data_IF_401630411990
#
_entry.id   IF_401630411990
#
_cell.length_a   1.000
_cell.length_b   1.000
_cell.length_c   1.000
_cell.angle_alpha   90.00
_cell.angle_beta   90.00
_cell.angle_gamma   90.00
#
_symmetry.space_group_name_H-M   'P 1'
#
loop_
_entity.id
_entity.type
_entity.pdbx_description
1 polymer ?
#
# COMPACT_ATOMS: atom_id res chain seq x y z
N UNK A 1 -1.82 -12.74 19.01
CA UNK A 1 -3.04 -11.72 19.36
C UNK A 1 -3.24 -10.90 18.47
N UNK A 2 -4.15 -10.09 18.56
CA UNK A 2 -4.52 -8.89 17.79
C UNK A 2 -4.13 -7.57 18.94
N UNK A 3 -3.46 -6.59 18.37
CA UNK A 3 -2.90 -5.84 18.68
C UNK A 3 -4.47 -4.67 19.03
N UNK A 4 -5.12 -4.09 19.28
CA UNK A 4 -5.84 -3.02 19.44
C UNK A 4 -5.71 -1.87 17.70
N UNK A 5 -4.83 -1.85 17.51
CA UNK A 5 -4.69 -0.96 15.95
C UNK A 5 -4.87 -2.18 15.30
N UNK A 6 -5.22 -3.20 15.12
CA UNK A 6 -5.14 -4.48 14.29
C UNK A 6 -6.78 -4.73 14.17
N UNK A 7 -7.15 -4.96 15.08
CA UNK A 7 -8.96 -4.74 15.65
C UNK A 7 -9.66 -3.71 14.86
N UNK A 8 -9.08 -2.57 15.20
CA UNK A 8 -9.74 -1.40 14.52
C UNK A 8 -9.61 -1.16 13.40
N UNK A 9 -8.86 -2.06 12.54
CA UNK A 9 -7.98 -2.31 10.97
C UNK A 9 -9.60 -2.89 10.33
N UNK A 10 -9.45 -4.52 11.04
CA UNK A 10 -10.51 -5.36 10.52
C UNK A 10 -11.88 -4.69 10.89
N UNK A 11 -12.41 -3.92 11.47
CA UNK A 11 -13.73 -3.61 11.85
C UNK A 11 -14.22 -2.83 10.65
N UNK A 12 -12.57 -1.67 10.68
CA UNK A 12 -12.95 -0.78 9.66
C UNK A 12 -13.23 -1.84 8.38
N UNK A 13 -12.85 -2.43 7.83
CA UNK A 13 -12.64 -3.09 6.75
C UNK A 13 -14.21 -3.85 6.73
N UNK A 14 -14.21 -4.56 7.64
CA UNK A 14 -15.62 -4.70 7.62
C UNK A 14 -17.33 -3.85 7.98
N UNK A 15 -16.54 -2.67 7.90
CA UNK A 15 -17.66 -1.99 8.14
C UNK A 15 -17.65 -0.89 6.57
N UNK A 16 -16.78 -1.07 5.75
CA UNK A 16 -16.72 -0.48 4.79
C UNK A 16 -16.70 -1.63 3.48
N UNK A 17 -17.41 -2.69 3.80
CA UNK A 17 -17.61 -4.15 3.38
C UNK A 17 -16.51 -4.67 2.39
N UNK A 18 -15.58 -3.97 2.93
CA UNK A 18 -14.22 -4.62 1.92
C UNK A 18 -14.03 -6.05 2.43
N UNK A 19 -14.39 -6.26 4.09
CA UNK A 19 -14.10 -7.83 4.49
C UNK A 19 -15.39 -8.50 5.08
N UNK A 20 -15.71 -9.52 4.40
CA UNK A 20 -16.56 -10.48 4.42
C UNK A 20 -15.96 -11.79 4.73
N UNK A 21 -16.75 -12.46 5.67
CA UNK A 21 -16.58 -13.62 6.22
C UNK A 21 -17.93 -14.60 6.08
N UNK A 22 -17.68 -15.67 5.41
CA UNK A 22 -18.43 -16.60 5.40
C UNK A 22 -17.09 -17.93 4.43
N UNK A 23 -18.44 -18.40 3.23
CA UNK A 23 -17.66 -19.26 2.23
C UNK A 23 -17.78 -18.98 1.05
N UNK A 24 -16.28 -18.29 0.69
CA UNK A 24 -16.13 -18.00 -0.94
C UNK A 24 -15.08 -18.65 -1.57
N UNK A 25 -15.15 -18.99 -2.74
CA UNK A 25 -14.22 -20.07 -3.82
C UNK A 25 -13.60 -18.63 -4.44
N UNK A 26 -12.05 -18.87 -4.54
CA UNK A 26 -11.23 -17.81 -5.32
C UNK A 26 -11.27 -18.62 -6.50
N UNK A 27 -10.66 -17.40 -7.54
CA UNK A 27 -10.92 -17.97 -9.04
C UNK A 27 -10.34 -19.04 -9.19
N UNK A 28 -8.67 -19.59 -8.59
CA UNK A 28 -7.92 -20.89 -8.34
C UNK A 28 -8.90 -22.41 -7.80
N UNK A 29 -10.02 -21.79 -7.50
CA UNK A 29 -10.58 -23.16 -7.23
C UNK A 29 -10.70 -23.23 -5.42
N UNK A 30 -10.23 -22.35 -4.85
CA UNK A 30 -9.78 -22.83 -3.55
C UNK A 30 -10.86 -22.34 -2.36
N UNK A 31 -11.63 -23.01 -1.39
CA UNK A 31 -12.25 -22.39 -0.32
C UNK A 31 -11.76 -21.11 0.15
N UNK A 32 -12.19 -20.35 0.63
CA UNK A 32 -11.73 -19.36 1.60
C UNK A 32 -12.88 -19.09 2.90
N UNK A 33 -12.29 -18.92 4.05
CA UNK A 33 -13.47 -18.24 5.40
C UNK A 33 -13.62 -16.92 4.95
N UNK A 34 -12.97 -15.91 3.85
CA UNK A 34 -12.92 -14.82 3.85
C UNK A 34 -12.62 -14.27 2.72
N UNK A 35 -13.43 -12.69 2.25
CA UNK A 35 -13.26 -12.20 0.69
C UNK A 35 -13.06 -10.62 0.79
N UNK A 36 -11.96 -10.64 0.46
CA UNK A 36 -11.55 -8.83 0.51
C UNK A 36 -11.89 -8.29 -0.69
N UNK A 37 -12.47 -6.95 -1.10
CA UNK A 37 -12.77 -6.73 -2.16
C UNK A 37 -12.32 -5.21 -1.75
N UNK A 38 -11.27 -4.57 -2.04
CA UNK A 38 -10.79 -3.42 -1.83
C UNK A 38 -11.35 -2.04 -2.66
N UNK A 39 -12.04 -2.58 -3.68
CA UNK A 39 -12.61 -1.47 -4.15
C UNK A 39 -13.99 -0.83 -4.34
N UNK A 40 -14.00 -1.22 -2.73
CA UNK A 40 -15.40 -0.86 -1.70
C UNK A 40 -15.04 0.12 -0.75
N UNK A 41 -13.80 0.57 -1.12
CA UNK A 41 -12.91 1.51 -0.79
C UNK A 41 -13.35 2.80 -1.47
N UNK A 42 -14.18 3.56 -1.13
CA UNK A 42 -14.44 4.63 -2.29
C UNK A 42 -15.15 5.94 -2.10
N UNK A 43 -15.36 6.14 -0.61
CA UNK A 43 -15.10 7.40 -0.20
C UNK A 43 -14.53 8.42 0.22
N UNK A 44 -14.52 9.32 0.44
CA UNK A 44 -13.32 10.37 1.04
C UNK A 44 -13.03 9.67 2.56
N UNK A 45 -13.94 9.46 3.04
CA UNK A 45 -13.88 9.21 4.27
C UNK A 45 -13.27 7.87 4.15
N UNK A 46 -13.70 6.99 3.94
CA UNK A 46 -12.69 5.61 3.76
C UNK A 46 -11.47 5.48 3.07
N UNK A 47 -10.96 6.53 2.13
CA UNK A 47 -9.83 6.66 2.13
C UNK A 47 -8.93 7.30 3.17
N UNK A 48 -9.86 8.26 3.62
CA UNK A 48 -9.08 8.69 4.23
C UNK A 48 -9.05 8.13 5.84
N UNK A 49 -9.74 7.48 6.27
CA UNK A 49 -9.61 6.63 7.14
C UNK A 49 -8.46 5.32 7.00
N UNK A 50 -8.42 4.89 5.97
CA UNK A 50 -7.27 3.75 5.20
C UNK A 50 -6.17 4.63 5.49
N UNK A 51 -5.61 5.34 5.08
CA UNK A 51 -4.25 5.97 5.10
C UNK A 51 -4.00 6.01 6.64
N UNK A 52 -5.10 6.82 7.43
CA UNK A 52 -4.24 6.75 8.77
C UNK A 52 -3.95 5.27 9.48
N UNK A 53 -4.60 4.22 8.80
CA UNK A 53 -4.79 2.96 9.03
C UNK A 53 -3.07 2.64 8.64
N UNK A 54 -2.75 2.98 7.38
CA UNK A 54 -1.25 2.28 6.79
C UNK A 54 -0.33 3.09 7.33
N UNK A 55 -0.73 4.42 8.16
CA UNK A 55 0.56 5.69 8.53
C UNK A 55 0.66 4.88 9.79
N UNK A 56 -0.19 4.78 10.30
CA UNK A 56 -0.03 4.30 12.23
C UNK A 56 1.12 2.49 11.52
N UNK A 57 0.33 2.39 10.87
CA UNK A 57 1.09 0.59 10.58
C UNK A 57 2.74 0.95 10.27
N UNK A 58 2.81 2.23 9.50
CA UNK A 58 4.10 2.38 8.98
C UNK A 58 5.35 2.98 10.34
N UNK A 59 4.42 4.49 10.95
CA UNK A 59 5.36 5.07 12.31
C UNK A 59 5.64 3.40 13.04
N UNK A 60 4.40 2.38 13.61
CA UNK A 60 4.93 1.75 14.51
C UNK A 60 5.93 0.96 14.03
N UNK A 61 6.21 0.19 12.72
CA UNK A 61 7.05 -0.60 12.32
C UNK A 61 8.36 -0.49 11.45
N UNK A 62 8.23 1.01 10.99
CA UNK A 62 9.49 1.63 10.47
C UNK A 62 9.83 2.80 10.93
N UNK A 63 8.97 3.13 11.49
CA UNK A 63 9.11 4.92 11.93
C UNK A 63 9.50 5.73 10.38
N UNK A 64 10.42 6.58 10.40
CA UNK A 64 10.93 7.11 9.37
C UNK A 64 12.55 6.74 8.71
N UNK A 65 12.80 5.58 9.24
CA UNK A 65 13.69 4.89 8.26
C UNK A 65 13.31 4.24 6.90
N UNK A 66 13.03 5.04 6.39
CA UNK A 66 12.77 4.70 4.74
C UNK A 66 12.36 5.96 3.89
N UNK A 67 13.05 5.34 2.91
CA UNK A 67 13.59 6.64 1.90
C UNK A 67 11.96 6.78 0.76
N UNK A 68 11.64 5.80 0.65
CA UNK A 68 10.06 6.01 -0.16
C UNK A 68 9.13 5.30 0.00
N UNK A 69 7.92 5.72 -0.63
CA UNK A 69 6.47 4.90 -0.70
C UNK A 69 6.31 4.48 -2.23
N UNK A 70 6.21 3.26 -2.50
CA UNK A 70 5.51 2.71 -3.79
C UNK A 70 4.70 2.09 -4.26
N UNK A 71 3.70 2.59 -4.70
CA UNK A 71 2.39 2.07 -5.14
C UNK A 71 2.28 1.68 -6.42
N UNK A 72 1.91 0.05 -6.21
CA UNK A 72 2.32 -0.79 -8.27
C UNK A 72 0.94 0.33 -8.24
N UNK A 73 1.17 0.19 -9.80
CA UNK A 73 -0.66 0.49 -10.44
C UNK A 73 -0.98 -0.85 -10.22
N UNK A 74 -2.48 -0.63 -10.61
CA UNK A 74 -3.45 0.66 -10.58
C UNK A 74 -3.96 1.13 -8.56
N UNK A 75 -4.15 -0.25 -7.91
CA UNK A 75 -4.61 -0.17 -7.33
C UNK A 75 -4.05 0.80 -5.79
N UNK A 76 -2.75 0.40 -6.20
CA UNK A 76 -1.83 0.57 -5.01
C UNK A 76 -1.71 1.90 -4.81
N UNK A 77 -1.78 2.67 -5.87
CA UNK A 77 -1.71 4.45 -6.33
C UNK A 77 -2.32 5.36 -5.15
N UNK A 78 -3.45 5.14 -5.19
CA UNK A 78 -4.56 5.49 -4.43
C UNK A 78 -3.85 5.64 -3.01
N UNK A 79 -3.79 3.89 -2.38
CA UNK A 79 -3.50 3.90 -1.40
C UNK A 79 -2.00 4.67 -0.79
N UNK A 80 -0.86 4.22 -1.71
CA UNK A 80 0.33 5.52 -1.46
C UNK A 80 0.00 6.38 -0.98
N UNK A 81 -0.97 7.46 -2.07
CA UNK A 81 -0.85 8.60 -1.75
C UNK A 81 -1.54 8.93 -0.56
N UNK A 82 -2.71 7.85 -0.18
CA UNK A 82 -3.40 8.49 1.02
C UNK A 82 -2.82 8.09 2.37
N UNK A 83 -1.73 7.09 2.30
CA UNK A 83 -0.48 6.83 3.32
C UNK A 83 -0.04 7.91 3.40
N UNK A 84 1.15 8.40 2.33
CA UNK A 84 1.83 9.39 2.23
C UNK A 84 1.28 10.75 2.86
N UNK A 85 0.17 11.15 2.49
CA UNK A 85 -0.32 12.09 3.24
C UNK A 85 -0.79 12.07 4.83
N UNK A 86 -1.75 10.70 5.12
CA UNK A 86 -2.06 10.56 6.25
C UNK A 86 -0.45 10.71 7.56
N UNK A 87 0.56 10.51 6.33
CA UNK A 87 1.82 10.53 7.53
C UNK A 87 2.33 11.99 7.59
N UNK A 88 2.24 12.74 7.18
CA UNK A 88 2.63 13.70 7.11
C UNK A 88 1.60 14.44 8.10
N UNK A 89 0.08 14.11 8.00
CA UNK A 89 -1.04 15.19 8.41
C UNK A 89 -0.75 14.48 9.87
N UNK A 90 -0.84 13.43 10.11
CA UNK A 90 -0.86 12.49 11.37
C UNK A 90 0.31 12.87 12.25
N UNK A 91 1.49 12.51 11.78
CA UNK A 91 2.95 12.44 12.34
C UNK A 91 3.84 13.93 11.95
N UNK A 92 3.69 14.73 10.78
CA UNK A 92 4.38 15.53 10.55
C UNK A 92 5.66 14.70 9.66
N UNK A 93 5.58 13.25 8.90
CA UNK A 93 6.54 12.82 8.44
C UNK A 93 6.61 13.18 6.80
N UNK A 94 7.12 13.70 6.48
CA UNK A 94 7.11 13.89 4.75
C UNK A 94 8.09 13.12 3.87
N UNK A 95 7.52 12.10 3.66
CA UNK A 95 8.26 11.08 2.59
C UNK A 95 7.86 11.19 1.08
N UNK A 96 8.57 10.70 0.02
CA UNK A 96 8.04 10.99 -0.87
C UNK A 96 7.49 9.51 -1.66
N UNK A 97 6.61 9.82 -2.65
CA UNK A 97 6.10 8.47 -3.50
C UNK A 97 6.45 8.12 -4.67
N UNK A 98 6.26 7.12 -4.94
CA UNK A 98 6.09 7.17 -6.38
C UNK A 98 5.15 5.73 -6.81
N UNK A 99 5.03 5.70 -8.22
CA UNK A 99 4.14 4.78 -8.59
C UNK A 99 4.99 4.26 -9.81
N UNK A 100 4.15 3.32 -11.25
CA UNK A 100 4.51 2.50 -11.98
C UNK A 100 3.83 2.79 -12.59
N UNK A 101 3.68 2.75 -14.32
CA UNK A 101 2.83 2.85 -15.21
C UNK A 101 2.68 1.76 -15.73
N UNK A 102 1.86 0.65 -15.81
CA UNK A 102 1.19 -0.15 -16.38
C UNK A 102 2.17 -0.20 -18.16
N UNK A 103 1.76 0.98 -18.90
CA UNK A 103 2.04 1.24 -20.19
C UNK A 103 3.57 2.18 -20.14
N UNK A 104 4.42 2.12 -21.25
CA UNK A 104 5.59 2.55 -21.25
C UNK A 104 5.28 4.03 -21.54
N UNK A 105 5.45 5.00 -21.37
CA UNK A 105 5.31 6.42 -22.17
C UNK A 105 6.90 6.16 -23.12
N UNK A 106 6.04 6.77 -24.41
CA UNK A 106 7.24 7.08 -25.59
C UNK A 106 7.52 8.05 -25.86
N UNK A 107 7.10 9.43 -24.97
CA UNK A 107 7.53 10.62 -25.42
C UNK A 107 7.55 10.89 -24.00
N UNK A 108 8.63 12.15 -23.87
CA UNK A 108 8.53 13.33 -22.52
C UNK A 108 9.87 12.40 -21.94
N UNK A 109 9.17 12.43 -20.96
CA UNK A 109 10.48 11.53 -19.64
C UNK A 109 10.62 10.21 -19.65
N UNK A 110 10.03 9.57 -20.18
CA UNK A 110 9.80 8.02 -20.71
C UNK A 110 9.68 7.37 -19.12
N UNK A 111 10.04 6.01 -18.95
CA UNK A 111 10.37 5.28 -18.47
C UNK A 111 8.75 5.11 -17.44
N UNK A 112 8.89 4.09 -16.75
CA UNK A 112 7.76 3.43 -15.95
C UNK A 112 7.56 4.13 -15.25
N UNK A 113 8.29 4.94 -14.43
CA UNK A 113 8.32 5.11 -12.89
C UNK A 113 7.40 6.77 -12.68
N UNK A 114 6.46 7.31 -11.98
CA UNK A 114 6.46 8.69 -11.68
C UNK A 114 6.33 8.93 -9.99
N UNK A 115 7.38 10.05 -9.92
CA UNK A 115 6.87 10.78 -8.55
C UNK A 115 8.69 10.71 -8.43
N UNK A 116 9.06 10.08 -7.16
CA UNK A 116 10.24 10.11 -6.43
C UNK A 116 11.29 8.71 -7.64
N UNK A 117 12.35 9.05 -7.75
CA UNK A 117 13.23 8.01 -8.45
C UNK A 117 14.30 7.23 -7.57
N UNK A 118 14.08 6.10 -7.04
CA UNK A 118 14.50 5.58 -5.86
C UNK A 118 16.14 5.48 -6.92
N UNK A 119 16.79 5.40 -5.60
CA UNK A 119 18.45 5.31 -5.63
C UNK A 119 18.67 4.06 -5.27
N UNK A 120 20.18 3.66 -5.28
CA UNK A 120 20.94 2.41 -4.77
C UNK A 120 21.29 2.56 -3.14
N UNK A 121 20.59 1.65 -2.00
CA UNK A 121 20.49 1.71 -1.15
C UNK A 121 19.08 2.39 -0.32
N UNK A 122 18.24 2.85 -1.56
CA UNK A 122 17.02 2.79 -0.99
C UNK A 122 15.84 2.50 -0.13
N UNK A 123 15.58 2.70 1.20
CA UNK A 123 14.83 1.76 1.33
C UNK A 123 13.33 1.99 1.12
N UNK A 124 12.81 1.05 0.20
CA UNK A 124 11.14 1.45 -0.09
C UNK A 124 9.98 0.96 0.65
N UNK A 125 9.44 1.32 0.87
CA UNK A 125 8.11 0.62 1.26
C UNK A 125 7.21 0.30 -0.02
N UNK A 126 6.58 -0.98 0.13
CA UNK A 126 5.35 -1.05 -1.01
C UNK A 126 4.23 -1.44 -0.64
N UNK A 127 2.94 -0.44 -0.75
CA UNK A 127 1.89 -0.44 -0.23
C UNK A 127 1.07 -1.15 -1.61
N UNK A 128 0.00 -2.07 -1.09
CA UNK A 128 -0.98 -2.77 -2.00
C UNK A 128 -2.09 -2.88 -1.54
N UNK A 129 -2.42 -2.91 -2.26
CA UNK A 129 -4.15 -3.27 -1.66
C UNK A 129 -4.98 -4.60 -1.41
N UNK A 130 -4.02 -5.56 -1.71
CA UNK A 130 -4.50 -6.86 -0.96
C UNK A 130 -3.46 -7.23 -0.38
N UNK A 131 -4.17 -7.42 0.74
CA UNK A 131 -3.21 -8.12 2.59
C UNK A 131 -3.22 -9.12 2.36
N UNK A 132 -2.11 -10.15 1.68
CA UNK A 132 -2.12 -11.50 2.14
C UNK A 132 -1.37 -11.68 2.98
N UNK A 133 -0.93 -12.75 3.71
CA UNK A 133 -0.10 -13.33 5.08
C UNK A 133 -0.36 -12.01 5.95
N UNK A 134 -1.39 -10.97 6.47
CA UNK A 134 -1.63 -9.62 6.71
C UNK A 134 -0.42 -8.88 6.60
N UNK A 135 -0.09 -8.83 5.09
CA UNK A 135 1.22 -8.02 4.73
C UNK A 135 0.67 -6.76 4.15
N UNK A 136 0.47 -5.85 4.01
CA UNK A 136 -0.22 -4.59 3.42
C UNK A 136 0.69 -3.95 2.99
N UNK A 137 2.16 -4.02 3.81
CA UNK A 137 2.85 -3.35 3.13
C UNK A 137 4.14 -3.51 3.61
N UNK A 138 5.27 -4.08 2.41
CA UNK A 138 6.71 -4.85 2.51
C UNK A 138 7.59 -3.59 2.48
N UNK A 139 8.81 -3.69 3.60
CA UNK A 139 10.19 -2.91 3.43
C UNK A 139 10.91 -3.56 2.38
N UNK A 140 11.18 -2.68 1.53
CA UNK A 140 12.52 -3.12 0.03
C UNK A 140 13.58 -2.74 0.26
N UNK A 141 14.68 -3.11 0.38
CA UNK A 141 15.90 -2.44 -0.09
C UNK A 141 16.59 -2.91 -1.20
N UNK A 142 17.03 -2.49 -2.10
CA UNK A 142 17.47 -2.23 -3.82
C UNK A 142 19.15 -1.62 -3.80
N UNK A 143 19.97 -2.30 -4.13
CA UNK A 143 21.30 -2.12 -4.14
C UNK A 143 21.43 -1.69 -5.62
N UNK A 144 20.36 -1.23 -6.20
CA UNK A 144 19.61 -0.75 -7.41
C UNK A 144 18.57 -0.42 -8.13
N UNK A 145 18.21 0.54 -8.24
CA UNK A 145 17.11 1.28 -9.02
C UNK A 145 15.97 0.03 -10.19
N UNK A 146 16.91 -0.39 -10.55
CA UNK A 146 16.81 -1.00 -12.15
C UNK A 146 16.60 -2.36 -11.43
N UNK A 147 17.21 -3.01 -10.28
CA UNK A 147 16.81 -3.97 -9.52
C UNK A 147 15.60 -4.22 -8.63
N UNK A 148 15.27 -3.26 -8.10
CA UNK A 148 14.11 -2.30 -7.35
C UNK A 148 12.73 -2.75 -8.37
N UNK A 149 13.17 -2.28 -9.28
CA UNK A 149 11.66 -1.99 -10.48
C UNK A 149 11.69 -3.50 -10.94
N UNK A 150 12.08 -4.08 -11.44
CA UNK A 150 12.11 -5.43 -12.06
C UNK A 150 11.73 -6.39 -11.07
N UNK A 151 12.14 -6.15 -10.08
CA UNK A 151 11.89 -7.17 -8.98
C UNK A 151 10.24 -7.70 -8.77
N UNK A 152 9.71 -6.88 -9.02
CA UNK A 152 8.18 -7.06 -8.83
C UNK A 152 7.86 -7.74 -8.85
#
# INVERSE_FOLDING_TARGET
>A
MLTESKKAFIEFMMSADVLRFGSFVTKSGRNTPYFVNTGNYKTGEQIAKLGKFYASLIKETVGEDFSAMFGPAYKGIPLATAAAASLYNEYGISKPYFFNRKEEKDHGEGGSLVGYKPKDGDKIIIIEDVITAGTACLLYTSPSPRDGATSR
#
